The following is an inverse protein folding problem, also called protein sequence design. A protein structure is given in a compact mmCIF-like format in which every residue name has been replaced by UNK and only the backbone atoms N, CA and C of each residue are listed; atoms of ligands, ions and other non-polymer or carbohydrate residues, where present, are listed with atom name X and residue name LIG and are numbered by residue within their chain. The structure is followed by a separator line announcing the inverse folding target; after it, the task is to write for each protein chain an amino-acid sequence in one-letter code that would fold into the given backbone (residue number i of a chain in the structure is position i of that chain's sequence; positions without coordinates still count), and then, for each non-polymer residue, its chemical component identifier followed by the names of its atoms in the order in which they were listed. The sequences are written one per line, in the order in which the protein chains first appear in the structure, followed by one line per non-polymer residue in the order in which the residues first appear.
data_IF_243855941433
#
_entry.id   IF_243855941433
#
_cell.length_a   1.000
_cell.length_b   1.000
_cell.length_c   1.000
_cell.angle_alpha   90.00
_cell.angle_beta   90.00
_cell.angle_gamma   90.00
#
_symmetry.space_group_name_H-M   'P 1'
#
loop_
_entity.id
_entity.type
_entity.pdbx_description
1 polymer ?
#
# COMPACT_ATOMS: atom_id res chain seq x y z
N UNK A 1 7.03 -26.04 -24.11
CA UNK A 1 6.58 -27.05 -23.74
C UNK A 1 5.75 -27.64 -24.43
N UNK A 2 4.45 -26.99 -24.29
CA UNK A 2 3.30 -27.59 -25.58
C UNK A 2 3.24 -27.95 -26.87
N UNK A 3 4.12 -27.26 -27.27
CA UNK A 3 4.65 -26.90 -28.63
C UNK A 3 5.64 -28.58 -28.89
N UNK A 4 6.83 -28.96 -28.04
CA UNK A 4 7.49 -30.20 -28.04
C UNK A 4 7.38 -31.67 -27.82
N UNK A 5 6.03 -31.85 -27.14
CA UNK A 5 5.24 -32.92 -27.12
C UNK A 5 4.33 -32.76 -28.24
N UNK A 6 3.57 -32.18 -28.81
CA UNK A 6 3.05 -32.34 -30.05
C UNK A 6 4.27 -32.45 -31.23
N UNK A 7 5.27 -31.80 -31.32
CA UNK A 7 6.57 -32.84 -32.18
C UNK A 7 6.53 -34.06 -32.06
N UNK A 8 6.66 -34.11 -30.37
CA UNK A 8 7.66 -35.61 -30.57
C UNK A 8 6.31 -36.84 -30.75
N UNK A 9 5.01 -36.46 -30.55
CA UNK A 9 3.99 -36.42 -31.10
C UNK A 9 3.61 -36.97 -33.13
N UNK A 10 4.51 -35.69 -33.31
CA UNK A 10 4.39 -36.37 -34.76
C UNK A 10 5.45 -36.79 -35.46
N UNK A 11 6.49 -36.99 -34.55
CA UNK A 11 7.65 -37.75 -35.05
C UNK A 11 7.88 -39.48 -34.87
N UNK A 12 6.49 -39.40 -33.95
CA UNK A 12 6.46 -41.42 -33.75
C UNK A 12 5.30 -41.66 -34.57
N UNK A 13 5.96 -42.14 -36.08
CA UNK A 13 5.91 -42.54 -37.36
C UNK A 13 5.34 -43.91 -36.45
N UNK A 14 4.66 -44.42 -35.37
CA UNK A 14 4.22 -45.61 -35.05
C UNK A 14 2.88 -45.82 -35.70
N UNK A 15 3.06 -46.68 -36.95
CA UNK A 15 1.84 -47.08 -37.68
C UNK A 15 1.25 -48.92 -36.59
N UNK A 16 0.03 -48.56 -35.27
CA UNK A 16 -0.32 -49.63 -34.96
C UNK A 16 -0.16 -50.98 -35.55
N UNK A 17 -1.09 -50.93 -36.81
CA UNK A 17 -1.45 -52.17 -37.60
C UNK A 17 0.09 -52.79 -38.19
N UNK A 18 1.51 -52.30 -37.78
CA UNK A 18 2.49 -52.85 -37.86
C UNK A 18 3.07 -54.12 -37.19
N UNK A 19 2.10 -54.32 -35.77
CA UNK A 19 2.64 -55.31 -34.85
C UNK A 19 2.28 -56.66 -35.40
N UNK A 20 2.92 -57.97 -35.65
CA UNK A 20 2.53 -59.00 -35.34
C UNK A 20 1.56 -59.83 -34.62
N UNK A 21 1.31 -58.89 -33.42
CA UNK A 21 0.53 -59.26 -32.19
C UNK A 21 -0.69 -58.17 -32.43
N UNK A 22 -1.56 -58.33 -32.58
CA UNK A 22 -2.93 -57.41 -32.72
C UNK A 22 -3.59 -57.09 -31.46
N UNK A 23 -3.27 -57.68 -30.40
CA UNK A 23 -3.60 -57.38 -29.43
C UNK A 23 -2.59 -55.68 -28.41
N UNK A 24 -1.26 -56.23 -29.22
CA UNK A 24 -0.11 -55.14 -28.53
C UNK A 24 -0.61 -53.92 -29.54
N UNK A 25 -1.08 -54.07 -30.81
CA UNK A 25 -1.30 -52.81 -31.25
C UNK A 25 -2.50 -51.79 -30.82
N UNK A 26 -3.75 -53.03 -30.66
CA UNK A 26 -5.24 -52.06 -30.03
C UNK A 26 -4.49 -51.40 -28.83
N UNK A 27 -3.27 -52.39 -27.86
CA UNK A 27 -2.82 -51.35 -26.22
C UNK A 27 -2.52 -50.31 -26.43
N UNK A 28 -1.53 -50.32 -27.82
CA UNK A 28 -0.94 -48.93 -27.89
C UNK A 28 -1.56 -47.80 -28.33
N UNK A 29 -2.90 -48.02 -29.46
CA UNK A 29 -3.50 -47.43 -29.49
C UNK A 29 -4.59 -46.77 -28.24
N UNK A 30 -4.84 -47.20 -27.81
CA UNK A 30 -5.52 -46.90 -26.40
C UNK A 30 -5.06 -46.39 -25.62
N UNK A 31 -3.45 -46.63 -24.76
CA UNK A 31 -2.88 -45.40 -24.47
C UNK A 31 -2.14 -44.14 -25.20
N UNK A 32 -2.14 -44.20 -26.59
CA UNK A 32 -2.15 -42.90 -27.22
C UNK A 32 -3.02 -41.94 -26.78
N UNK A 33 -4.85 -42.65 -26.97
CA UNK A 33 -5.73 -41.95 -26.90
C UNK A 33 -5.81 -41.13 -25.46
N UNK A 34 -4.98 -42.11 -24.36
CA UNK A 34 -5.36 -41.44 -23.56
C UNK A 34 -4.59 -40.93 -22.86
N UNK A 35 -3.12 -40.90 -23.39
CA UNK A 35 -2.35 -39.40 -23.41
C UNK A 35 -2.51 -38.50 -23.71
N UNK A 36 -3.24 -38.04 -25.22
CA UNK A 36 -3.45 -37.03 -25.76
C UNK A 36 -4.61 -36.40 -24.72
N UNK A 37 -5.71 -37.54 -24.19
CA UNK A 37 -6.86 -36.82 -23.25
C UNK A 37 -6.07 -36.17 -22.30
N UNK A 38 -5.23 -36.87 -21.48
CA UNK A 38 -4.49 -35.83 -20.30
C UNK A 38 -3.53 -34.82 -20.70
N UNK A 39 -3.26 -35.01 -22.07
CA UNK A 39 -2.49 -33.58 -22.11
C UNK A 39 -3.26 -32.34 -22.31
N UNK A 40 -4.83 -33.01 -23.24
CA UNK A 40 -5.82 -31.88 -23.32
C UNK A 40 -6.38 -31.28 -21.27
N UNK A 41 -6.44 -31.71 -20.98
CA UNK A 41 -6.93 -31.61 -19.28
C UNK A 41 -5.89 -30.71 -18.49
N UNK A 42 -4.93 -31.34 -18.97
CA UNK A 42 -3.91 -30.72 -18.73
C UNK A 42 -3.31 -29.19 -18.62
N UNK A 43 -3.74 -29.21 -20.19
CA UNK A 43 -3.64 -28.13 -20.79
C UNK A 43 -5.01 -26.77 -20.46
N UNK A 44 -6.07 -27.08 -20.18
CA UNK A 44 -7.19 -26.73 -19.44
C UNK A 44 -6.69 -26.36 -18.02
N UNK A 45 -6.19 -27.49 -17.25
CA UNK A 45 -5.61 -26.73 -15.93
C UNK A 45 -4.91 -25.86 -15.68
N UNK A 46 -3.91 -25.58 -16.35
CA UNK A 46 -2.72 -24.73 -16.47
C UNK A 46 -3.60 -23.44 -16.91
N UNK A 47 -4.30 -23.59 -17.89
CA UNK A 47 -4.75 -22.21 -18.37
C UNK A 47 -5.83 -21.41 -17.05
N UNK A 48 -6.56 -22.43 -16.73
CA UNK A 48 -7.46 -21.61 -15.05
C UNK A 48 -6.81 -21.79 -13.94
N UNK A 49 -5.44 -22.40 -13.78
CA UNK A 49 -4.86 -22.31 -13.10
C UNK A 49 -3.92 -20.64 -12.95
N UNK A 50 -3.79 -20.27 -14.40
CA UNK A 50 -2.71 -18.78 -14.51
C UNK A 50 -4.28 -17.68 -14.07
N UNK A 51 -5.33 -18.05 -14.89
CA UNK A 51 -6.35 -17.23 -14.53
C UNK A 51 -6.66 -16.82 -12.59
N UNK A 52 -6.36 -17.87 -12.12
CA UNK A 52 -6.95 -17.78 -10.61
C UNK A 52 -5.63 -17.24 -10.31
N UNK A 53 -4.59 -17.53 -10.48
CA UNK A 53 -3.11 -16.52 -10.00
C UNK A 53 -3.35 -15.23 -10.35
N UNK A 54 -3.63 -14.65 -11.50
CA UNK A 54 -3.77 -13.09 -12.24
C UNK A 54 -5.21 -12.55 -11.49
N UNK A 55 -6.16 -13.30 -10.50
CA UNK A 55 -7.26 -12.70 -10.36
C UNK A 55 -6.67 -12.69 -8.31
N UNK A 56 -5.98 -13.16 -8.13
CA UNK A 56 -5.34 -13.36 -6.80
C UNK A 56 -4.55 -12.14 -6.75
N UNK A 57 -3.55 -12.10 -7.92
CA UNK A 57 -3.02 -10.72 -7.84
C UNK A 57 -3.70 -9.54 -8.15
N UNK A 58 -5.01 -9.34 -8.61
CA UNK A 58 -5.48 -8.17 -8.89
C UNK A 58 -6.17 -7.87 -7.52
N UNK A 59 -6.71 -9.01 -6.89
CA UNK A 59 -7.04 -8.66 -5.72
C UNK A 59 -6.10 -8.17 -4.47
N UNK A 60 -4.61 -8.92 -4.74
CA UNK A 60 -3.33 -8.19 -3.91
C UNK A 60 -3.12 -6.91 -4.10
N UNK A 61 -3.64 -5.99 -4.96
CA UNK A 61 -2.86 -4.60 -6.05
C UNK A 61 -2.05 -4.84 -7.02
N UNK A 62 -1.51 -5.74 -7.00
CA UNK A 62 -0.83 -6.52 -8.16
C UNK A 62 -1.11 -6.46 -9.75
N UNK A 63 -0.60 -6.52 -10.54
CA UNK A 63 -0.86 -6.72 -11.58
C UNK A 63 -0.12 -8.25 -11.78
N UNK A 64 -1.48 -8.69 -12.78
CA UNK A 64 -1.39 -9.79 -13.51
C UNK A 64 -0.43 -10.43 -14.56
N UNK A 65 0.08 -11.36 -14.66
CA UNK A 65 1.07 -11.77 -15.88
C UNK A 65 1.12 -11.00 -17.17
N UNK A 66 2.05 -10.17 -17.26
CA UNK A 66 1.90 -9.49 -18.36
C UNK A 66 1.60 -10.08 -19.87
N UNK A 67 0.66 -9.77 -20.66
CA UNK A 67 0.76 -10.20 -22.38
C UNK A 67 1.80 -9.59 -23.32
N UNK A 68 3.05 -10.06 -22.93
CA UNK A 68 4.12 -9.98 -24.05
C UNK A 68 4.11 -10.21 -25.38
N UNK A 69 3.21 -9.10 -26.21
CA UNK A 69 3.23 -9.10 -27.68
C UNK A 69 4.71 -9.59 -28.27
N UNK A 70 5.25 -10.30 -29.25
CA UNK A 70 6.60 -10.43 -30.04
C UNK A 70 6.83 -9.30 -30.52
N UNK A 71 7.50 -9.24 -30.27
CA UNK A 71 8.12 -7.47 -31.00
C UNK A 71 8.14 -7.74 -32.81
N UNK A 72 7.73 -6.62 -33.31
CA UNK A 72 7.96 -6.44 -35.04
C UNK A 72 9.24 -6.50 -34.92
N UNK A 73 10.24 -7.40 -36.10
CA UNK A 73 12.01 -6.65 -36.26
C UNK A 73 11.56 -5.29 -37.17
N UNK A 74 11.91 -3.80 -35.69
CA UNK A 74 12.15 -3.13 -36.90
C UNK A 74 13.69 -2.68 -36.57
N UNK A 75 13.97 -2.38 -37.83
CA UNK A 75 15.83 -1.99 -38.37
C UNK A 75 16.65 -2.03 -37.37
N UNK A 76 16.90 -2.69 -37.46
CA UNK A 76 19.32 -2.24 -36.46
C UNK A 76 19.39 -1.11 -37.18
N UNK A 77 18.69 0.19 -36.30
CA UNK A 77 19.70 1.07 -36.19
C UNK A 77 20.03 1.05 -34.93
N UNK A 78 21.73 1.96 -34.60
CA UNK A 78 22.40 2.05 -33.72
C UNK A 78 21.63 2.62 -32.93
N UNK A 79 20.28 2.77 -32.19
CA UNK A 79 19.52 4.08 -31.76
C UNK A 79 20.29 3.99 -30.05
N UNK A 80 21.64 4.44 -30.21
CA UNK A 80 22.45 5.21 -29.32
C UNK A 80 22.78 6.28 -29.28
N UNK A 81 21.51 7.39 -28.65
CA UNK A 81 21.46 8.63 -28.33
C UNK A 81 22.75 8.85 -27.24
N UNK A 82 24.14 8.13 -27.36
CA UNK A 82 25.17 9.13 -26.49
C UNK A 82 25.20 10.68 -26.40
N UNK A 83 24.85 11.02 -27.96
CA UNK A 83 24.78 12.60 -27.80
C UNK A 83 23.31 13.74 -27.43
N UNK A 84 22.66 12.70 -26.55
CA UNK A 84 21.36 13.55 -26.22
C UNK A 84 21.62 13.03 -24.72
N UNK A 85 22.35 12.41 -24.40
CA UNK A 85 22.30 12.09 -23.03
C UNK A 85 23.40 13.43 -22.24
N UNK A 86 22.11 14.35 -21.43
CA UNK A 86 22.09 14.77 -20.47
C UNK A 86 23.43 14.76 -19.21
N UNK A 87 24.52 15.34 -19.27
CA UNK A 87 25.73 15.21 -19.03
C UNK A 87 25.28 15.21 -16.86
N UNK A 88 25.32 14.02 -16.14
CA UNK A 88 24.79 14.07 -14.75
C UNK A 88 25.23 15.19 -14.18
N UNK A 89 25.41 16.22 -13.73
CA UNK A 89 25.74 17.38 -13.16
C UNK A 89 26.08 16.78 -11.84
N UNK A 90 27.09 16.78 -11.58
CA UNK A 90 27.70 16.02 -10.12
C UNK A 90 26.59 16.48 -8.99
N UNK A 91 25.64 15.56 -8.95
CA UNK A 91 24.98 15.65 -7.07
C UNK A 91 25.75 16.33 -5.92
N UNK A 92 25.34 17.28 -6.06
CA UNK A 92 26.77 17.58 -4.69
C UNK A 92 26.04 16.59 -3.59
N UNK A 93 26.80 16.02 -2.70
CA UNK A 93 26.66 15.29 -1.86
C UNK A 93 25.92 15.86 -0.84
N UNK A 94 24.28 15.71 -0.60
CA UNK A 94 23.39 16.07 0.37
C UNK A 94 24.34 15.74 1.51
N UNK A 95 24.60 17.20 2.21
CA UNK A 95 24.95 17.00 3.86
C UNK A 95 23.50 16.34 4.45
N UNK A 96 24.24 14.81 5.02
CA UNK A 96 23.55 14.42 5.56
C UNK A 96 23.25 15.04 6.73
N UNK A 97 21.90 16.22 6.76
CA UNK A 97 21.68 17.41 8.51
C UNK A 97 21.28 16.14 9.13
N UNK A 98 21.95 16.09 9.97
CA UNK A 98 21.73 15.24 11.30
C UNK A 98 20.33 15.46 11.88
N UNK A 99 19.19 14.20 11.80
CA UNK A 99 18.20 14.30 12.23
C UNK A 99 17.28 15.20 13.03
N UNK A 100 18.24 15.20 14.34
CA UNK A 100 18.34 15.98 15.85
C UNK A 100 17.99 17.82 15.40
N UNK A 101 19.05 18.22 14.47
CA UNK A 101 18.56 19.42 14.23
C UNK A 101 17.39 20.12 13.99
N UNK A 102 16.52 19.21 13.34
CA UNK A 102 15.13 20.12 13.03
C UNK A 102 13.95 19.53 13.85
N UNK A 103 14.12 19.18 15.03
CA UNK A 103 13.15 18.50 16.13
C UNK A 103 12.55 20.35 16.82
N UNK A 104 12.03 21.02 16.54
CA UNK A 104 11.15 21.90 17.56
C UNK A 104 11.11 21.20 18.91
N UNK A 105 11.67 22.09 20.44
CA UNK A 105 11.23 21.19 21.41
C UNK A 105 10.08 22.67 21.90
N UNK A 106 9.03 21.85 22.32
CA UNK A 106 7.44 22.44 22.69
C UNK A 106 7.42 22.63 24.56
N UNK A 107 8.26 21.40 24.37
CA UNK A 107 8.13 21.56 26.46
C UNK A 107 9.64 21.07 26.85
N UNK A 108 10.26 21.59 27.88
CA UNK A 108 11.56 21.25 28.74
C UNK A 108 11.29 20.86 29.91
N UNK A 109 11.48 19.55 30.33
CA UNK A 109 11.29 18.71 31.54
C UNK A 109 12.78 18.74 32.17
N UNK A 110 12.75 19.15 33.41
CA UNK A 110 13.88 18.69 34.10
C UNK A 110 13.67 17.29 34.86
N UNK A 111 14.45 16.46 34.83
CA UNK A 111 15.11 15.19 35.27
C UNK A 111 15.83 15.32 36.14
N UNK A 112 14.97 15.54 37.47
CA UNK A 112 16.31 15.72 38.41
C UNK A 112 16.69 14.42 39.48
N UNK A 113 18.15 13.93 39.68
CA UNK A 113 18.38 12.76 40.13
C UNK A 113 17.97 12.74 41.73
N UNK A 114 17.63 11.84 42.14
CA UNK A 114 17.58 11.74 43.57
C UNK A 114 18.72 11.52 44.79
N UNK A 115 18.68 12.47 45.59
CA UNK A 115 19.90 13.25 46.04
C UNK A 115 20.18 11.60 47.21
N UNK A 116 19.02 11.04 47.20
CA UNK A 116 19.37 10.24 48.04
C UNK A 116 20.43 8.56 47.86
N UNK A 117 20.47 8.40 46.37
CA UNK A 117 21.20 7.68 45.43
C UNK A 117 22.33 8.05 45.10
N UNK A 118 22.92 9.60 45.19
CA UNK A 118 23.97 9.85 45.00
C UNK A 118 25.17 9.73 46.22
N UNK A 119 26.28 9.45 45.32
CA UNK A 119 27.30 9.35 46.86
C UNK A 119 28.03 11.12 47.08
N UNK A 120 28.29 10.77 48.10
CA UNK A 120 28.28 12.04 49.36
C UNK A 120 29.50 13.22 48.12
N UNK A 121 30.36 12.51 47.37
CA UNK A 121 31.39 13.45 46.20
C UNK A 121 30.53 13.62 44.95
N UNK A 122 29.65 13.48 44.89
CA UNK A 122 28.66 14.01 43.73
C UNK A 122 28.82 15.58 43.34
N UNK A 123 29.09 15.73 42.35
CA UNK A 123 29.34 17.13 41.68
C UNK A 123 28.07 17.50 40.70
N UNK A 124 27.19 18.37 40.86
CA UNK A 124 26.71 18.66 39.65
C UNK A 124 27.26 19.30 38.34
N UNK A 125 27.48 18.84 37.22
CA UNK A 125 28.06 18.83 35.99
C UNK A 125 27.09 19.31 34.57
N UNK A 126 25.86 19.68 35.33
CA UNK A 126 25.07 20.18 33.78
C UNK A 126 23.44 19.03 33.70
N UNK A 127 22.91 19.66 32.42
CA UNK A 127 22.01 18.82 32.32
C UNK A 127 22.95 18.01 30.89
N UNK A 128 22.32 16.72 30.63
CA UNK A 128 22.37 16.03 29.45
C UNK A 128 21.10 15.91 28.71
N UNK A 129 21.11 16.65 27.53
CA UNK A 129 19.57 16.37 26.90
C UNK A 129 19.31 15.67 26.11
N UNK A 130 17.88 14.73 26.61
CA UNK A 130 17.23 13.69 25.33
C UNK A 130 16.23 13.95 24.86
N UNK A 131 15.94 14.44 23.72
CA UNK A 131 15.16 14.72 22.52
C UNK A 131 14.07 13.48 22.30
N UNK A 132 12.98 13.70 23.09
CA UNK A 132 11.83 12.53 22.49
C UNK A 132 11.08 13.14 22.18
N UNK A 133 9.73 12.40 20.81
CA UNK A 133 8.68 13.45 20.32
C UNK A 133 7.93 12.72 20.72
N UNK A 134 6.67 13.03 21.39
CA UNK A 134 5.45 12.80 21.55
C UNK A 134 4.18 13.17 20.75
N UNK A 135 3.27 12.37 20.83
CA UNK A 135 2.32 13.02 20.43
C UNK A 135 0.63 13.40 21.59
N UNK A 136 0.12 14.77 21.71
CA UNK A 136 -0.40 15.00 22.71
C UNK A 136 -1.84 15.11 22.05
N UNK A 137 -2.86 13.84 22.16
CA UNK A 137 -3.93 14.12 21.83
C UNK A 137 -5.30 14.41 22.72
N UNK A 138 -5.62 15.56 22.77
CA UNK A 138 -6.95 15.70 23.91
C UNK A 138 -7.93 17.01 22.63
N UNK A 139 -8.82 16.59 22.85
CA UNK A 139 -10.53 17.31 22.86
C UNK A 139 -10.19 18.80 23.22
N UNK A 140 -10.56 19.52 22.33
CA UNK A 140 -10.67 20.88 22.32
C UNK A 140 -12.44 21.34 22.17
N UNK A 141 -12.59 21.73 23.11
CA UNK A 141 -14.76 21.61 23.28
C UNK A 141 -14.52 23.08 23.29
N UNK A 142 -15.09 23.73 22.40
CA UNK A 142 -15.69 25.11 22.28
C UNK A 142 -16.77 25.30 22.24
N UNK A 143 -17.52 26.33 23.49
CA UNK A 143 -18.94 26.80 23.71
C UNK A 143 -18.57 28.21 22.77
N UNK A 144 -19.18 28.32 21.77
CA UNK A 144 -20.17 29.58 21.50
C UNK A 144 -21.45 30.58 22.13
N UNK A 145 -21.50 31.01 22.79
CA UNK A 145 -22.39 31.96 22.95
C UNK A 145 -22.61 33.09 22.43
N UNK A 146 -23.83 32.72 21.57
CA UNK A 146 -24.04 33.80 20.61
C UNK A 146 -25.52 35.12 21.14
N UNK A 147 -24.44 36.40 21.04
CA UNK A 147 -25.70 37.27 21.79
C UNK A 147 -27.22 36.75 21.21
N UNK A 148 -28.18 37.18 22.00
CA UNK A 148 -29.42 37.41 21.42
C UNK A 148 -30.11 38.70 21.68
N UNK A 149 -30.77 39.42 21.15
CA UNK A 149 -31.45 40.60 21.25
C UNK A 149 -33.01 40.83 20.91
N UNK A 150 -33.93 40.52 21.58
CA UNK A 150 -35.33 40.71 21.43
C UNK A 150 -36.05 42.15 21.22
N UNK A 151 -36.53 42.82 20.14
CA UNK A 151 -37.24 44.24 19.62
C UNK A 151 -38.86 43.86 20.16
N UNK A 152 -38.78 44.04 20.84
CA UNK A 152 -40.69 44.10 21.59
C UNK A 152 -41.79 44.57 20.28
N UNK A 153 -40.80 46.12 19.61
CA UNK A 153 -41.58 47.14 18.88
C UNK A 153 -41.11 46.64 17.98
N UNK A 154 -40.71 45.38 17.06
CA UNK A 154 -40.46 44.77 15.43
C UNK A 154 -41.09 43.30 15.74
N UNK A 155 -41.27 42.90 16.94
CA UNK A 155 -41.79 41.74 17.28
C UNK A 155 -40.35 40.47 16.86
N UNK A 156 -38.98 40.75 16.40
CA UNK A 156 -37.95 40.17 16.05
C UNK A 156 -37.02 39.89 17.25
N UNK A 157 -35.96 39.00 16.74
CA UNK A 157 -35.06 38.24 18.02
C UNK A 157 -34.07 38.49 16.62
N UNK A 158 -33.10 39.13 17.24
CA UNK A 158 -31.43 39.51 16.36
C UNK A 158 -30.59 38.65 17.26
N UNK A 159 -29.72 37.34 16.75
CA UNK A 159 -28.75 36.49 16.44
C UNK A 159 -27.54 37.04 16.65
N UNK A 160 -26.33 37.06 17.13
CA UNK A 160 -25.34 37.21 16.59
C UNK A 160 -24.86 35.72 15.53
N UNK A 161 -23.93 36.12 14.48
CA UNK A 161 -23.46 35.61 14.11
C UNK A 161 -22.54 34.37 14.58
N UNK A 162 -22.72 32.86 14.23
CA UNK A 162 -21.40 31.62 14.44
C UNK A 162 -20.44 32.20 13.56
N UNK A 163 -19.11 31.99 13.87
CA UNK A 163 -17.66 32.12 13.49
C UNK A 163 -18.13 31.35 11.77
N UNK A 164 -17.63 31.60 10.81
CA UNK A 164 -17.44 31.14 9.62
C UNK A 164 -16.93 29.46 9.52
N UNK A 165 -17.75 28.47 8.94
CA UNK A 165 -17.28 27.23 9.39
C UNK A 165 -17.96 26.07 10.18
N UNK A 166 -18.10 27.24 11.44
CA UNK A 166 -19.09 26.15 12.85
C UNK A 166 -20.49 25.82 11.95
N UNK A 167 -21.01 24.58 11.87
CA UNK A 167 -22.11 24.30 11.53
C UNK A 167 -22.71 23.06 12.42
N UNK A 168 -23.44 23.01 13.29
CA UNK A 168 -24.28 21.73 13.87
C UNK A 168 -22.87 21.50 14.85
N UNK A 169 -23.06 20.66 15.50
CA UNK A 169 -22.02 19.86 16.62
C UNK A 169 -20.40 19.99 16.30
N UNK A 170 -20.31 19.32 14.92
CA UNK A 170 -18.51 18.93 14.81
C UNK A 170 -17.95 19.97 14.32
N UNK A 171 -17.07 20.52 14.91
CA UNK A 171 -16.10 21.54 14.11
C UNK A 171 -15.45 20.59 12.70
N UNK A 172 -14.93 21.93 12.34
CA UNK A 172 -14.36 21.08 10.62
C UNK A 172 -12.93 20.64 11.10
N UNK A 173 -12.22 20.61 11.91
CA UNK A 173 -10.77 19.71 12.56
C UNK A 173 -11.63 18.36 12.45
N UNK A 174 -12.36 17.87 13.49
CA UNK A 174 -12.81 16.36 13.40
C UNK A 174 -13.55 16.03 12.40
N UNK A 175 -13.94 16.71 11.40
CA UNK A 175 -14.58 16.37 10.19
C UNK A 175 -13.25 15.84 9.69
N UNK A 176 -12.58 16.65 9.23
CA UNK A 176 -11.28 16.28 8.43
C UNK A 176 -10.72 15.08 8.73
N UNK A 177 -10.40 15.12 10.36
CA UNK A 177 -9.36 13.72 11.24
C UNK A 177 -10.49 12.61 10.68
N UNK A 178 -11.63 12.52 10.71
CA UNK A 178 -12.79 11.53 10.38
C UNK A 178 -11.99 10.84 9.08
N UNK A 179 -12.56 11.99 7.93
CA UNK A 179 -12.34 11.69 6.85
C UNK A 179 -10.95 10.96 6.35
N UNK A 180 -9.88 11.48 6.85
CA UNK A 180 -8.43 11.38 7.02
C UNK A 180 -8.13 9.97 7.80
N UNK A 181 -8.77 9.16 9.33
CA UNK A 181 -8.67 8.29 9.63
C UNK A 181 -9.35 7.11 8.63
N UNK A 182 -10.59 7.28 8.10
CA UNK A 182 -11.70 6.38 7.31
C UNK A 182 -10.29 6.36 6.03
N UNK A 183 -10.05 7.10 5.65
CA UNK A 183 -9.71 7.02 3.29
C UNK A 183 -7.91 7.09 3.57
N UNK A 184 -7.36 7.25 4.58
CA UNK A 184 -5.97 7.73 4.44
C UNK A 184 -5.51 6.08 5.72
N UNK A 185 -5.90 6.37 6.50
CA UNK A 185 -6.15 5.22 7.75
C UNK A 185 -6.39 3.93 7.73
N UNK A 186 -7.28 4.08 6.40
CA UNK A 186 -8.19 3.00 6.41
C UNK A 186 -8.55 2.32 7.66
N UNK A 187 -9.14 3.00 8.97
CA UNK A 187 -10.14 2.76 9.99
C UNK A 187 -11.43 2.27 9.69
N UNK A 188 -12.04 1.20 10.27
CA UNK A 188 -13.43 0.61 10.27
C UNK A 188 -14.10 2.37 10.82
N UNK A 189 -15.24 2.33 10.95
CA UNK A 189 -16.11 3.42 11.42
C UNK A 189 -15.87 3.23 12.50
N UNK A 190 -16.81 2.09 13.27
CA UNK A 190 -16.23 1.74 14.87
C UNK A 190 -15.49 1.70 15.40
N UNK A 191 -14.06 1.69 14.67
CA UNK A 191 -12.75 1.89 15.42
C UNK A 191 -12.37 3.37 16.01
N UNK A 192 -12.88 4.63 14.69
CA UNK A 192 -12.89 5.59 14.88
C UNK A 192 -13.94 6.50 15.89
N UNK A 193 -15.16 5.55 16.01
CA UNK A 193 -16.00 6.40 16.95
C UNK A 193 -15.26 5.76 18.35
N UNK A 194 -14.64 4.33 18.44
CA UNK A 194 -14.17 4.41 19.58
C UNK A 194 -13.13 5.28 19.98
N UNK A 195 -12.10 5.73 19.06
CA UNK A 195 -11.00 6.42 19.32
C UNK A 195 -11.44 7.78 19.85
N UNK A 196 -12.24 8.19 18.76
CA UNK A 196 -12.83 9.35 19.64
C UNK A 196 -13.72 9.58 20.89
N UNK A 197 -13.99 8.82 21.25
CA UNK A 197 -14.99 8.28 22.68
C UNK A 197 -13.54 8.21 23.40
N UNK A 198 -12.71 7.89 23.32
CA UNK A 198 -11.36 7.60 23.99
C UNK A 198 -10.77 8.57 24.38
N UNK A 199 -10.63 9.83 24.09
CA UNK A 199 -9.92 10.73 23.93
C UNK A 199 -10.43 12.01 24.77
#
# INVERSE_FOLDING_TARGET
MTSEIKQILQEIDIRPDATENESGSKAVFVLLQLVERFNQENEILKIENQKLRDEVNLLKGEQGKPNVRGNKKGSQGNVSSESERKQREKKEKRKLKTKKDKIKINRTDICKVDQSELPNDAEFRGYESIVVQEILITTDNVEYKREKYYSPSENKTYLGKAPIGVKGEFGPGIRALVCTLKHVGNMSEPKILEFLLSV
#
